data_IF_517142921227
#
_entry.id   IF_517142921227
#
_cell.length_a   1.000
_cell.length_b   1.000
_cell.length_c   1.000
_cell.angle_alpha   90.00
_cell.angle_beta   90.00
_cell.angle_gamma   90.00
#
_symmetry.space_group_name_H-M   'P 1'
#
loop_
_entity.id
_entity.type
_entity.pdbx_description
1 polymer ?
#
# COMPACT_ATOMS: atom_id res chain seq x y z
N UNK A 1 -1.22 25.24 -3.80
CA UNK A 1 -0.53 24.30 -4.60
C UNK A 1 -1.11 22.88 -4.11
N UNK A 2 -1.13 22.27 -5.15
CA UNK A 2 -1.79 20.84 -4.96
C UNK A 2 -0.62 20.47 -4.16
N UNK A 3 -0.93 19.51 -3.60
CA UNK A 3 0.29 18.34 -3.12
C UNK A 3 -0.58 17.34 -3.94
N UNK A 4 0.88 16.67 -4.10
CA UNK A 4 0.29 15.30 -4.89
C UNK A 4 0.86 14.11 -4.01
N UNK A 5 1.19 13.19 -3.51
CA UNK A 5 2.07 11.89 -3.30
C UNK A 5 1.96 10.60 -4.06
N UNK A 6 2.81 9.63 -3.86
CA UNK A 6 2.39 8.20 -5.24
C UNK A 6 2.36 7.41 -3.98
N UNK A 7 1.44 6.15 -4.18
CA UNK A 7 1.65 5.37 -3.75
C UNK A 7 1.66 3.92 -4.29
N UNK A 8 2.49 2.70 -3.71
CA UNK A 8 2.94 1.88 -4.28
C UNK A 8 3.04 0.62 -3.94
N UNK A 9 1.71 0.10 -3.85
CA UNK A 9 1.53 -1.24 -2.85
C UNK A 9 1.81 -2.28 -3.47
N UNK A 10 1.81 -3.09 -2.75
CA UNK A 10 2.54 -4.63 -3.13
C UNK A 10 1.18 -5.42 -2.68
N UNK A 11 0.62 -6.46 -3.53
CA UNK A 11 -0.22 -7.75 -2.92
C UNK A 11 0.21 -9.02 -3.63
N UNK A 12 0.06 -9.37 -2.42
CA UNK A 12 0.24 -10.87 -2.81
C UNK A 12 -0.60 -11.79 -3.95
N UNK A 13 -0.66 -11.46 -4.71
CA UNK A 13 -1.40 -12.08 -6.08
C UNK A 13 -1.25 -11.34 -6.90
N UNK A 14 -0.26 -12.44 -7.55
CA UNK A 14 0.02 -12.13 -9.41
C UNK A 14 -0.28 -13.06 -10.19
N UNK A 15 -1.68 -14.18 -10.02
CA UNK A 15 -1.78 -14.42 -10.97
C UNK A 15 -3.02 -15.23 -10.95
N UNK A 16 -4.11 -14.30 -10.55
CA UNK A 16 -5.44 -14.29 -10.66
C UNK A 16 -5.75 -12.78 -10.99
N UNK A 17 -6.06 -12.53 -12.01
CA UNK A 17 -6.26 -11.34 -12.81
C UNK A 17 -7.54 -10.67 -12.46
N UNK A 18 -8.51 -11.66 -12.23
CA UNK A 18 -9.50 -11.16 -11.67
C UNK A 18 -9.56 -10.73 -10.12
N UNK A 19 -8.73 -10.94 -9.17
CA UNK A 19 -8.58 -10.05 -8.00
C UNK A 19 -7.98 -9.26 -7.88
N UNK A 20 -7.06 -9.12 -8.88
CA UNK A 20 -6.35 -8.37 -9.16
C UNK A 20 -6.90 -6.93 -9.93
N UNK A 21 -8.04 -7.15 -10.84
CA UNK A 21 -8.59 -6.19 -11.19
C UNK A 21 -9.75 -5.49 -9.88
N UNK A 22 -10.01 -6.78 -9.26
CA UNK A 22 -11.26 -6.10 -8.33
C UNK A 22 -10.45 -5.11 -7.42
N UNK A 23 -9.07 -5.44 -6.98
CA UNK A 23 -8.28 -4.24 -6.17
C UNK A 23 -8.25 -2.97 -6.78
N UNK A 24 -7.82 -3.44 -7.94
CA UNK A 24 -7.52 -2.01 -8.81
C UNK A 24 -8.78 -1.38 -9.04
N UNK A 25 -10.22 -1.78 -9.19
CA UNK A 25 -11.50 -1.14 -9.58
C UNK A 25 -11.52 0.19 -8.49
N UNK A 26 -10.93 -0.70 -7.17
CA UNK A 26 -11.22 0.10 -5.96
C UNK A 26 -10.39 1.18 -6.36
N UNK A 27 -9.57 1.28 -6.42
CA UNK A 27 -8.62 2.31 -6.15
C UNK A 27 -8.77 3.35 -7.68
N UNK A 28 -9.48 2.66 -8.60
CA UNK A 28 -10.46 4.17 -9.59
C UNK A 28 -11.58 4.46 -9.67
N UNK A 29 -12.03 4.02 -8.07
CA UNK A 29 -13.37 4.77 -7.83
C UNK A 29 -13.01 5.54 -7.03
N UNK A 30 -12.06 5.98 -6.32
CA UNK A 30 -11.52 7.42 -6.29
C UNK A 30 -11.85 8.39 -6.65
N UNK A 31 -12.05 9.74 -6.61
CA UNK A 31 -11.85 10.25 -7.08
C UNK A 31 -10.72 11.48 -6.61
N UNK A 32 -10.12 11.96 -7.39
CA UNK A 32 -8.24 12.76 -7.05
C UNK A 32 -7.24 11.71 -7.42
N UNK A 33 -7.49 10.12 -7.96
CA UNK A 33 -6.49 9.33 -7.92
C UNK A 33 -6.47 8.93 -9.39
N UNK A 34 -5.07 8.66 -9.60
CA UNK A 34 -5.03 8.10 -10.92
C UNK A 34 -3.88 6.90 -10.70
N UNK A 35 -3.81 5.79 -11.42
CA UNK A 35 -3.98 4.75 -11.61
C UNK A 35 -2.79 4.61 -12.41
N UNK A 36 -1.59 4.60 -12.18
CA UNK A 36 -0.31 4.87 -13.16
C UNK A 36 0.24 3.13 -13.85
N UNK A 37 0.16 2.33 -13.45
CA UNK A 37 0.45 1.18 -13.26
C UNK A 37 0.13 -0.30 -12.53
N UNK A 38 0.07 -1.02 -13.48
CA UNK A 38 -0.60 -2.95 -12.69
C UNK A 38 0.17 -3.39 -12.93
N UNK A 39 1.36 -4.03 -12.10
CA UNK A 39 2.54 -5.26 -12.92
C UNK A 39 2.12 -6.29 -12.22
N UNK A 40 1.79 -7.50 -12.63
CA UNK A 40 1.56 -8.99 -12.14
C UNK A 40 3.05 -9.54 -12.48
N UNK A 41 3.07 -10.10 -11.35
CA UNK A 41 4.44 -10.81 -11.50
C UNK A 41 4.40 -12.19 -10.92
N UNK A 42 4.34 -13.17 -11.84
CA UNK A 42 3.58 -14.74 -11.78
C UNK A 42 4.31 -15.42 -10.93
N UNK A 43 5.83 -15.24 -11.12
CA UNK A 43 6.73 -16.01 -10.37
C UNK A 43 6.68 -15.72 -8.80
N UNK A 44 7.00 -14.45 -8.23
CA UNK A 44 6.30 -14.19 -7.63
C UNK A 44 5.14 -14.00 -6.43
N UNK A 45 4.34 -14.67 -7.35
CA UNK A 45 2.50 -14.30 -7.00
C UNK A 45 2.74 -12.74 -6.33
N UNK A 46 2.77 -11.44 -6.78
CA UNK A 46 2.96 -10.35 -6.03
C UNK A 46 2.29 -9.56 -7.07
N UNK A 47 1.47 -8.43 -6.95
CA UNK A 47 1.53 -7.74 -8.14
C UNK A 47 2.24 -6.33 -7.10
N UNK A 48 2.38 -5.35 -8.26
CA UNK A 48 2.61 -3.90 -7.90
C UNK A 48 1.83 -3.25 -8.11
N UNK A 49 1.41 -2.29 -7.60
CA UNK A 49 0.68 -1.32 -7.90
C UNK A 49 1.12 0.47 -7.81
N UNK A 50 0.91 1.44 -8.81
CA UNK A 50 1.74 2.68 -8.74
C UNK A 50 0.07 3.50 -8.78
N UNK A 51 -0.40 4.24 -7.86
CA UNK A 51 -0.92 5.12 -8.04
C UNK A 51 -0.41 6.48 -7.58
N UNK A 52 -1.20 7.92 -8.31
CA UNK A 52 -0.75 9.16 -7.66
C UNK A 52 -1.82 9.92 -7.59
N UNK A 53 -1.90 11.10 -6.76
CA UNK A 53 -2.98 11.57 -6.43
C UNK A 53 -2.72 12.93 -5.32
N UNK A 54 -3.94 13.81 -4.97
CA UNK A 54 -3.90 14.61 -3.54
C UNK A 54 -3.61 13.36 -2.20
N UNK A 55 -3.43 13.52 -1.22
CA UNK A 55 -2.32 12.86 -0.07
C UNK A 55 -4.09 12.13 0.35
N UNK A 56 -5.13 12.94 0.32
CA UNK A 56 -6.27 12.68 1.19
C UNK A 56 -6.81 11.12 0.43
N UNK A 57 -6.83 11.51 -1.16
CA UNK A 57 -7.56 10.68 -1.85
C UNK A 57 -6.33 9.33 -2.18
N UNK A 58 -5.56 9.53 -2.03
CA UNK A 58 -4.49 8.74 -2.50
C UNK A 58 -4.56 7.46 -0.96
N UNK A 59 -4.62 8.15 0.36
CA UNK A 59 -4.69 7.66 1.57
C UNK A 59 -6.31 6.55 1.37
N UNK A 60 -7.22 7.12 0.98
CA UNK A 60 -8.75 6.36 0.90
C UNK A 60 -8.54 5.29 -0.43
N UNK A 61 -7.64 5.63 -1.26
CA UNK A 61 -7.90 4.69 -2.83
C UNK A 61 -6.77 3.61 -1.83
N UNK A 62 -5.81 3.60 -1.07
CA UNK A 62 -5.15 2.53 -0.37
C UNK A 62 -5.59 2.07 0.54
N UNK A 63 -6.40 3.12 1.63
CA UNK A 63 -7.43 1.87 2.40
C UNK A 63 -8.18 0.71 2.03
N UNK A 64 -8.84 1.47 0.51
CA UNK A 64 -10.05 0.47 -0.05
C UNK A 64 -9.20 -0.89 -0.90
N UNK A 65 -7.85 -0.62 -1.29
CA UNK A 65 -7.13 -1.93 -1.94
C UNK A 65 -6.89 -2.60 -0.83
N UNK A 66 -6.52 -2.23 0.18
CA UNK A 66 -5.83 -3.04 1.84
C UNK A 66 -7.03 -3.62 1.67
N UNK A 67 -8.21 -2.81 2.35
CA UNK A 67 -9.63 -3.59 2.40
C UNK A 67 -9.96 -5.27 1.34
N UNK A 68 -9.93 -4.38 0.22
CA UNK A 68 -10.55 -5.63 -0.68
C UNK A 68 -9.63 -6.39 -1.01
N UNK A 69 -8.14 -6.35 -0.69
CA UNK A 69 -7.05 -7.40 -0.85
C UNK A 69 -7.18 -8.39 0.48
N UNK A 70 -7.25 -8.01 1.33
CA UNK A 70 -7.62 -8.62 2.46
C UNK A 70 -8.92 -9.49 2.36
N UNK A 71 -9.85 -9.17 1.93
CA UNK A 71 -11.12 -9.92 1.60
C UNK A 71 -11.31 -10.89 0.19
N UNK A 72 -10.53 -10.54 -0.53
CA UNK A 72 -10.21 -12.00 -1.94
C UNK A 72 -8.75 -12.36 -1.85
N UNK A 73 -7.74 -12.18 -1.12
CA UNK A 73 -6.40 -13.22 -1.10
C UNK A 73 -6.54 -13.61 0.08
N UNK A 74 -6.47 -15.03 0.14
CA UNK A 74 -6.55 -16.15 1.00
C UNK A 74 -5.21 -16.84 1.45
N UNK A 75 -4.46 -15.88 2.56
CA UNK A 75 -2.88 -16.28 3.12
C UNK A 75 -2.88 -17.62 3.35
N UNK A 76 -3.94 -18.14 3.65
CA UNK A 76 -3.82 -19.70 4.18
C UNK A 76 -3.84 -20.18 3.21
N UNK A 77 -3.92 -19.68 1.80
CA UNK A 77 -3.45 -20.57 0.32
C UNK A 77 -2.24 -20.02 0.08
N UNK A 78 -1.27 -19.65 0.35
CA UNK A 78 0.10 -19.38 0.44
C UNK A 78 1.14 -19.99 1.06
N UNK A 79 1.55 -21.37 0.09
CA UNK A 79 2.55 -21.91 1.42
C UNK A 79 3.89 -21.77 0.46
N UNK A 80 4.17 -20.23 0.63
CA UNK A 80 5.77 -20.46 -0.16
C UNK A 80 6.88 -20.97 0.83
N UNK A 81 8.32 -20.55 1.10
CA UNK A 81 8.93 -20.62 1.43
C UNK A 81 9.14 -19.95 2.35
N UNK A 82 8.32 -18.44 2.64
CA UNK A 82 8.43 -17.83 3.00
C UNK A 82 7.91 -17.32 3.90
N UNK A 83 7.56 -17.19 5.12
CA UNK A 83 5.98 -16.23 5.74
C UNK A 83 5.34 -15.44 4.76
N UNK A 84 4.56 -15.37 4.87
CA UNK A 84 3.41 -14.31 4.08
C UNK A 84 3.26 -13.19 5.50
N UNK A 85 3.23 -12.14 5.36
CA UNK A 85 3.23 -10.75 5.65
C UNK A 85 1.18 -10.10 5.77
N UNK A 86 0.76 -10.47 5.06
CA UNK A 86 -0.96 -10.65 4.07
C UNK A 86 -1.26 -10.06 3.38
N UNK A 87 -2.29 -9.74 3.11
CA UNK A 87 -2.76 -9.98 1.54
C UNK A 87 -1.85 -8.64 1.22
N UNK A 88 -1.73 -7.38 1.61
CA UNK A 88 -0.66 -6.12 1.16
C UNK A 88 0.71 -6.20 1.91
N UNK A 89 1.30 -6.63 0.90
CA UNK A 89 2.89 -6.78 2.15
C UNK A 89 3.55 -5.49 2.49
N UNK A 90 3.52 -4.50 1.29
CA UNK A 90 3.63 -3.27 1.97
C UNK A 90 3.38 -2.07 0.82
N UNK A 91 3.48 -0.90 1.54
CA UNK A 91 2.35 0.21 0.95
C UNK A 91 3.38 1.54 1.03
N UNK A 92 3.92 1.70 -0.17
CA UNK A 92 5.03 2.82 0.36
C UNK A 92 4.24 4.12 0.17
N UNK A 93 4.35 5.31 0.56
CA UNK A 93 4.18 6.73 -0.26
C UNK A 93 5.07 7.47 -0.12
N UNK A 94 5.35 8.04 -1.37
CA UNK A 94 6.47 9.04 -2.13
C UNK A 94 5.89 10.52 -1.90
N UNK A 95 6.55 11.50 -1.41
CA UNK A 95 6.14 12.86 -1.89
C UNK A 95 6.91 13.38 -3.34
N UNK A 96 5.85 13.41 -3.94
CA UNK A 96 5.86 14.13 -5.49
C UNK A 96 5.50 15.54 -5.35
N UNK A 97 4.61 16.50 -4.99
CA UNK A 97 4.62 17.61 -5.12
C UNK A 97 4.05 18.41 -4.32
N UNK A 98 4.84 19.41 -3.86
CA UNK A 98 4.41 20.66 -2.94
C UNK A 98 4.13 19.57 -1.37
N UNK A 99 4.50 18.76 -0.99
CA UNK A 99 4.63 18.16 0.52
C UNK A 99 5.92 17.65 0.78
N UNK A 100 6.31 17.60 1.45
CA UNK A 100 7.11 17.48 3.03
C UNK A 100 7.54 15.88 2.91
N UNK A 101 8.49 15.40 2.99
CA UNK A 101 8.74 13.83 4.05
C UNK A 101 8.05 13.59 4.51
N UNK A 102 8.14 14.64 5.35
CA UNK A 102 7.55 14.75 7.18
C UNK A 102 5.75 14.50 7.14
N UNK A 103 5.58 15.43 6.05
CA UNK A 103 3.80 15.63 6.36
C UNK A 103 3.60 14.18 5.38
N UNK A 104 4.08 13.89 4.01
CA UNK A 104 4.09 12.33 3.99
C UNK A 104 3.68 11.07 5.13
N UNK A 105 4.89 11.47 5.69
CA UNK A 105 5.31 10.49 6.95
C UNK A 105 3.75 10.45 7.72
N UNK A 106 3.02 11.38 8.00
CA UNK A 106 1.85 11.17 8.51
C UNK A 106 0.68 11.39 7.91
N UNK A 107 0.87 10.90 7.01
CA UNK A 107 -0.29 10.37 6.25
C UNK A 107 -0.60 9.04 6.11
N UNK A 108 1.37 8.65 5.79
CA UNK A 108 1.23 7.06 6.27
C UNK A 108 0.73 6.41 7.67
N UNK A 109 0.90 7.43 8.76
CA UNK A 109 0.66 7.28 9.89
C UNK A 109 -0.83 6.99 10.17
N UNK A 110 -1.79 7.86 9.25
CA UNK A 110 -2.98 7.72 9.46
C UNK A 110 -3.60 6.54 8.72
N UNK A 111 -2.93 6.16 7.46
CA UNK A 111 -3.59 5.09 6.71
C UNK A 111 -3.03 3.78 7.85
N UNK A 112 -2.19 4.15 8.61
CA UNK A 112 -1.93 2.74 9.44
C UNK A 112 -2.51 2.81 10.45
N UNK A 113 -2.94 3.64 11.08
CA UNK A 113 -4.12 4.16 12.28
C UNK A 113 -5.17 3.18 11.83
N UNK A 114 -5.82 3.86 10.23
CA UNK A 114 -6.95 3.37 10.09
C UNK A 114 -6.83 1.65 9.23
N UNK A 115 -6.10 1.06 8.88
CA UNK A 115 -6.05 -0.09 8.65
C UNK A 115 -5.98 -0.97 9.82
N UNK A 116 -5.16 -0.95 10.93
CA UNK A 116 -5.48 -1.09 12.09
C UNK A 116 -6.58 -1.38 13.15
N UNK A 117 -7.39 -0.30 12.82
CA UNK A 117 -8.21 -0.04 13.83
C UNK A 117 -9.21 -0.69 12.81
N UNK A 118 -9.49 -0.16 11.34
CA UNK A 118 -10.79 -0.61 11.06
C UNK A 118 -10.68 -2.20 10.50
N UNK A 119 -9.76 -2.60 10.27
CA UNK A 119 -9.33 -3.93 9.20
C UNK A 119 -8.51 -5.24 10.36
N UNK A 120 -8.15 -4.65 11.41
CA UNK A 120 -7.95 -4.99 12.31
C UNK A 120 -6.50 -6.13 11.73
N UNK A 121 -5.72 -5.40 11.05
CA UNK A 121 -4.41 -5.95 10.33
C UNK A 121 -2.91 -5.61 11.05
N UNK A 122 -2.27 -5.92 11.45
CA UNK A 122 -1.26 -5.28 12.22
C UNK A 122 -0.43 -4.68 11.00
N UNK A 123 0.10 -3.26 11.83
CA UNK A 123 1.03 -2.10 10.69
C UNK A 123 2.47 -2.14 11.44
N UNK A 124 3.03 -1.83 10.63
CA UNK A 124 4.40 -1.62 11.08
C UNK A 124 4.93 -0.19 9.94
N UNK A 125 5.67 0.39 10.74
CA UNK A 125 5.88 1.74 10.01
C UNK A 125 7.51 1.78 9.73
N UNK A 126 7.51 2.11 8.63
CA UNK A 126 9.12 1.92 8.16
C UNK A 126 9.19 3.33 7.43
N UNK A 127 9.75 4.19 8.21
CA UNK A 127 9.48 5.82 7.55
C UNK A 127 10.66 6.56 7.75
N UNK A 128 10.41 8.03 7.50
CA UNK A 128 11.54 8.80 7.32
C UNK A 128 11.95 9.07 8.96
N UNK A 129 11.53 8.65 9.88
CA UNK A 129 11.50 8.68 10.78
C UNK A 129 12.73 7.62 11.53
N UNK A 130 13.69 7.11 10.27
CA UNK A 130 14.82 6.14 10.60
C UNK A 130 15.92 7.59 10.74
N UNK A 131 16.80 6.76 11.52
CA UNK A 131 17.53 8.56 12.20
C UNK A 131 18.78 8.82 11.07
N UNK A 132 19.03 7.54 9.77
CA UNK A 132 19.27 8.05 9.10
C UNK A 132 18.97 8.55 7.72
N UNK A 133 18.26 10.02 7.62
CA UNK A 133 17.04 10.09 6.64
C UNK A 133 17.33 10.49 5.44
N UNK A 134 18.91 10.59 4.96
CA UNK A 134 19.40 10.68 3.89
C UNK A 134 19.19 9.42 3.10
N UNK A 135 18.95 8.58 3.78
CA UNK A 135 18.49 7.42 2.44
C UNK A 135 16.97 7.34 2.55
N UNK A 136 16.52 7.57 3.63
CA UNK A 136 14.70 7.48 3.03
C UNK A 136 13.71 8.28 2.53
N UNK A 137 13.39 8.15 1.89
CA UNK A 137 13.42 9.12 1.14
C UNK A 137 11.46 8.84 0.51
N UNK A 138 11.29 7.80 1.49
CA UNK A 138 9.62 7.44 1.47
C UNK A 138 9.44 6.90 2.97
N UNK A 139 7.83 6.99 2.88
CA UNK A 139 7.25 6.05 4.20
C UNK A 139 6.89 5.02 3.79
N UNK A 140 6.89 4.11 4.58
CA UNK A 140 5.92 3.02 4.35
C UNK A 140 5.62 1.97 5.02
N UNK A 141 4.14 1.53 4.98
CA UNK A 141 3.71 0.95 5.68
C UNK A 141 4.11 -0.59 5.04
N UNK A 142 3.82 -1.56 6.33
CA UNK A 142 3.43 -2.73 6.18
C UNK A 142 2.88 -3.77 7.24
N UNK A 143 2.00 -4.67 6.48
CA UNK A 143 0.75 -4.80 6.74
C UNK A 143 0.89 -6.14 6.98
N UNK A 144 0.33 -6.90 8.26
CA UNK A 144 -0.16 -8.35 8.07
C UNK A 144 0.97 -8.81 9.69
N UNK A 145 1.01 -10.11 9.58
CA UNK A 145 1.38 -10.58 10.76
C UNK A 145 2.68 -10.90 11.18
N UNK A 146 3.64 -10.10 10.66
CA UNK A 146 4.91 -9.36 10.28
C UNK A 146 5.35 -9.83 11.95
N UNK A 147 6.00 -10.38 12.47
CA UNK A 147 6.40 -9.75 13.89
C UNK A 147 7.94 -9.51 14.22
N UNK A 148 9.11 -9.57 12.78
CA UNK A 148 9.43 -8.68 12.69
C UNK A 148 10.90 -8.65 12.98
#
# INVERSE_FOLDING_TARGET
MQQIIECVPNFSEGNDLNIIKQITDQIESVEGVRLLNVDPGKATNRTVVTLVGNPEAVIEAAFLAIKKAGELIDMSKHKGEHPRMGATDVCPLIPIANISMEETAKYAQQLAERVGNELHIPVYLYEAAQPNKSRNNLSVIRAGEYEG
#
